data_IF_926326152963
#
_entry.id   IF_926326152963
#
_cell.length_a   1.000
_cell.length_b   1.000
_cell.length_c   1.000
_cell.angle_alpha   90.00
_cell.angle_beta   90.00
_cell.angle_gamma   90.00
#
_symmetry.space_group_name_H-M   'P 1'
#
loop_
_entity.id
_entity.type
_entity.pdbx_description
1 polymer ?
#
# COMPACT_ATOMS: atom_id res chain seq x y z
N UNK A 1 -31.89 -8.14 35.04
CA UNK A 1 -32.11 -6.79 34.88
C UNK A 1 -30.75 -6.50 34.23
N UNK A 2 -30.47 -6.68 33.18
CA UNK A 2 -29.21 -5.89 32.64
C UNK A 2 -29.34 -4.84 32.22
N UNK A 3 -28.06 -4.15 33.29
CA UNK A 3 -28.32 -2.61 33.02
C UNK A 3 -27.44 -1.85 31.53
N UNK A 4 -28.23 -1.61 30.61
CA UNK A 4 -27.94 -1.22 29.65
C UNK A 4 -26.87 -0.03 30.20
N UNK A 5 -25.66 0.01 29.94
CA UNK A 5 -24.51 1.23 30.02
C UNK A 5 -25.13 2.20 29.15
N UNK A 6 -25.80 3.30 28.75
CA UNK A 6 -25.95 4.28 27.77
C UNK A 6 -24.97 5.03 27.75
N UNK A 7 -23.84 5.12 27.54
CA UNK A 7 -22.90 6.16 27.34
C UNK A 7 -23.68 7.16 26.21
N UNK A 8 -23.13 8.34 26.38
CA UNK A 8 -23.08 9.29 25.20
C UNK A 8 -23.17 8.74 24.23
N UNK A 9 -24.24 8.80 23.25
CA UNK A 9 -24.23 8.41 21.58
C UNK A 9 -23.06 9.45 21.03
N UNK A 10 -22.34 8.71 20.40
CA UNK A 10 -21.53 9.93 19.91
C UNK A 10 -21.69 10.41 18.47
N UNK A 11 -21.26 11.87 19.13
CA UNK A 11 -21.96 12.99 17.92
C UNK A 11 -22.00 12.68 16.19
N UNK A 12 -22.98 13.07 15.96
CA UNK A 12 -23.15 12.60 14.44
C UNK A 12 -22.74 13.85 13.94
N UNK A 13 -22.09 13.85 12.35
CA UNK A 13 -21.33 14.84 12.04
C UNK A 13 -21.98 14.45 10.54
N UNK A 14 -22.79 15.41 9.84
CA UNK A 14 -23.35 14.90 8.55
C UNK A 14 -22.30 15.87 7.32
N UNK A 15 -21.96 14.92 5.94
CA UNK A 15 -20.73 15.33 4.98
C UNK A 15 -22.15 15.38 3.93
N UNK A 16 -22.21 16.47 3.30
CA UNK A 16 -22.70 16.64 1.48
C UNK A 16 -21.60 16.44 0.64
N UNK A 17 -21.79 15.35 -0.25
CA UNK A 17 -21.23 15.05 -1.06
C UNK A 17 -21.48 15.53 -3.03
N UNK A 18 -20.73 16.79 -3.29
CA UNK A 18 -21.64 16.79 -4.40
C UNK A 18 -21.70 16.06 -5.72
N UNK A 19 -21.08 14.72 -5.50
CA UNK A 19 -20.35 14.01 -6.31
C UNK A 19 -20.22 12.53 -5.11
N UNK A 20 -20.90 11.81 -5.42
CA UNK A 20 -19.92 10.48 -4.89
C UNK A 20 -19.89 9.19 -5.73
N UNK A 21 -19.25 8.74 -5.98
CA UNK A 21 -18.53 7.32 -6.38
C UNK A 21 -19.23 6.22 -5.49
N UNK A 22 -20.48 5.61 -5.59
CA UNK A 22 -21.08 4.54 -5.29
C UNK A 22 -20.99 3.02 -5.91
N UNK A 23 -19.81 2.91 -6.42
CA UNK A 23 -19.14 1.36 -6.85
C UNK A 23 -19.16 1.33 -7.81
N UNK A 24 -20.34 1.13 -8.43
CA UNK A 24 -20.48 0.98 -9.94
C UNK A 24 -20.67 2.56 -10.82
N UNK A 25 -21.17 3.89 -10.33
CA UNK A 25 -21.67 4.90 -10.56
C UNK A 25 -21.43 6.23 -9.69
N UNK A 26 -21.40 7.47 -10.48
CA UNK A 26 -21.49 8.55 -9.68
C UNK A 26 -22.61 9.29 -9.78
N UNK A 27 -23.16 9.17 -7.99
CA UNK A 27 -24.22 9.93 -7.67
C UNK A 27 -23.97 11.00 -7.60
N UNK A 28 -24.83 12.31 -7.79
CA UNK A 28 -24.86 13.43 -7.38
C UNK A 28 -25.40 14.10 -6.13
N UNK A 29 -25.44 15.13 -5.56
CA UNK A 29 -25.91 15.10 -4.08
C UNK A 29 -26.19 14.34 -2.90
N UNK A 30 -24.95 13.57 -2.60
CA UNK A 30 -25.16 12.67 -1.46
C UNK A 30 -25.21 13.12 0.28
N UNK A 31 -25.63 12.34 1.04
CA UNK A 31 -25.66 13.16 2.65
C UNK A 31 -25.12 11.88 3.22
N UNK A 32 -24.03 12.22 4.03
CA UNK A 32 -23.57 10.88 4.54
C UNK A 32 -23.28 11.25 6.05
N UNK A 33 -24.24 10.51 7.20
CA UNK A 33 -23.98 10.59 8.45
C UNK A 33 -23.10 9.99 9.09
N UNK A 34 -22.10 10.39 9.47
CA UNK A 34 -21.21 9.94 10.29
C UNK A 34 -20.91 10.00 11.86
N UNK A 35 -21.03 8.20 12.58
CA UNK A 35 -20.61 8.58 14.02
C UNK A 35 -19.96 7.43 14.50
N UNK A 36 -19.11 7.95 15.67
CA UNK A 36 -18.13 6.94 15.93
C UNK A 36 -16.95 6.66 14.95
N UNK A 37 -16.56 7.06 13.69
CA UNK A 37 -15.70 7.46 12.87
C UNK A 37 -16.68 6.50 11.65
N UNK A 38 -17.77 5.90 11.39
CA UNK A 38 -18.57 5.24 10.55
C UNK A 38 -19.56 5.50 10.16
N UNK A 39 -19.68 5.40 8.82
CA UNK A 39 -20.97 5.71 8.54
C UNK A 39 -21.89 5.29 8.45
N UNK A 40 -22.81 5.86 9.07
CA UNK A 40 -24.22 5.95 9.82
C UNK A 40 -25.13 5.56 8.79
N UNK A 41 -24.66 6.38 7.58
CA UNK A 41 -26.39 6.42 6.93
C UNK A 41 -25.95 7.05 5.52
N UNK A 42 -26.05 6.70 4.27
CA UNK A 42 -25.88 7.18 2.91
C UNK A 42 -27.51 7.97 2.45
N UNK A 43 -27.38 8.87 2.27
CA UNK A 43 -28.65 9.36 1.26
C UNK A 43 -28.48 9.48 -0.15
N UNK A 44 -29.30 9.80 -1.11
CA UNK A 44 -28.82 10.06 -2.61
C UNK A 44 -30.08 11.17 -2.81
N UNK A 45 -29.44 11.39 -3.76
CA UNK A 45 -30.87 12.73 -4.52
C UNK A 45 -30.99 13.85 -3.88
N UNK A 46 -30.33 14.60 -2.94
CA UNK A 46 -29.75 15.03 -1.59
C UNK A 46 -29.43 16.64 -2.37
N UNK A 47 -30.62 17.26 -3.50
CA UNK A 47 -30.09 18.55 -4.07
C UNK A 47 -29.18 19.20 -3.76
N UNK A 48 -29.34 20.03 -2.57
CA UNK A 48 -28.30 20.58 -1.53
C UNK A 48 -28.04 20.73 -0.28
N UNK A 49 -26.87 20.95 0.13
CA UNK A 49 -26.62 20.52 2.12
C UNK A 49 -27.19 20.82 2.34
N UNK A 50 -27.35 19.67 3.51
CA UNK A 50 -28.57 20.01 4.88
C UNK A 50 -27.23 20.67 5.58
N UNK A 51 -28.63 21.80 6.71
CA UNK A 51 -27.97 22.77 7.48
C UNK A 51 -26.98 22.13 8.28
N UNK A 52 -26.13 22.66 8.39
CA UNK A 52 -25.00 22.10 9.43
C UNK A 52 -24.01 21.00 8.43
N UNK A 53 -24.06 20.55 7.57
CA UNK A 53 -23.24 19.79 6.84
C UNK A 53 -21.90 20.19 6.20
N UNK A 54 -21.13 19.39 6.43
CA UNK A 54 -19.53 20.15 5.59
C UNK A 54 -19.70 19.36 4.18
N UNK A 55 -18.94 20.63 3.77
CA UNK A 55 -19.55 20.34 1.94
C UNK A 55 -18.06 19.79 1.46
N UNK A 56 -18.26 18.19 0.76
CA UNK A 56 -17.01 18.19 -0.57
C UNK A 56 -17.12 18.64 -1.44
N UNK A 57 -16.76 19.15 -2.00
CA UNK A 57 -16.75 19.68 -3.78
C UNK A 57 -15.87 19.23 -4.37
N UNK A 58 -16.60 18.77 -5.79
CA UNK A 58 -15.86 17.50 -6.28
C UNK A 58 -16.33 16.18 -6.51
N UNK A 59 -15.33 14.91 -6.94
CA UNK A 59 -15.80 13.55 -6.85
C UNK A 59 -15.15 12.77 -5.41
N UNK A 60 -16.32 12.67 -4.41
CA UNK A 60 -15.75 11.51 -3.57
C UNK A 60 -15.97 10.55 -3.78
N UNK A 61 -14.61 9.56 -3.41
CA UNK A 61 -14.31 8.52 -3.58
C UNK A 61 -14.09 7.82 -1.87
N UNK A 62 -13.86 6.31 -1.91
CA UNK A 62 -13.60 6.08 -0.81
C UNK A 62 -12.12 6.26 -0.70
N UNK A 63 -11.55 6.24 0.33
CA UNK A 63 -10.06 6.76 0.81
C UNK A 63 -9.67 5.69 0.09
N UNK A 64 -8.34 6.03 -0.90
CA UNK A 64 -7.54 5.09 -1.56
C UNK A 64 -6.98 4.31 -0.69
N UNK A 65 -6.72 3.35 -0.71
CA UNK A 65 -5.37 2.03 -0.25
C UNK A 65 -4.42 1.58 -0.92
N UNK A 66 -2.96 2.16 -0.48
CA UNK A 66 -1.96 2.34 -0.65
C UNK A 66 -1.12 0.84 -0.29
N UNK A 67 -1.45 -0.13 -0.95
CA UNK A 67 -0.98 -1.82 -0.70
C UNK A 67 0.09 -2.08 -0.88
N UNK A 68 1.19 -1.20 -0.84
CA UNK A 68 2.81 -1.35 -1.09
C UNK A 68 3.14 -0.45 -0.72
N UNK A 69 4.22 -0.13 0.16
CA UNK A 69 4.98 0.95 0.63
C UNK A 69 6.20 0.37 1.42
N UNK A 70 7.69 1.19 0.94
CA UNK A 70 8.41 1.17 1.77
C UNK A 70 8.87 3.02 2.20
N UNK A 71 8.40 3.53 3.41
CA UNK A 71 8.53 4.85 3.63
C UNK A 71 10.09 5.47 3.19
N UNK A 72 10.83 4.69 3.34
CA UNK A 72 12.71 5.08 3.39
C UNK A 72 12.59 5.73 2.00
N UNK A 73 12.13 4.94 1.61
CA UNK A 73 12.62 4.73 0.14
C UNK A 73 12.36 6.29 -1.02
N UNK A 74 11.40 6.41 -0.30
CA UNK A 74 10.94 8.60 -0.48
C UNK A 74 11.91 9.25 -0.42
N UNK A 75 13.27 9.05 0.40
CA UNK A 75 14.17 9.49 0.39
C UNK A 75 15.41 9.23 -1.05
N UNK A 76 15.15 8.47 -1.56
CA UNK A 76 15.93 7.98 -2.78
C UNK A 76 15.35 8.82 -3.91
N UNK A 77 14.02 9.21 -4.19
CA UNK A 77 14.12 10.35 -4.98
C UNK A 77 14.88 11.60 -5.46
N UNK A 78 15.15 11.74 -6.72
CA UNK A 78 16.23 12.61 -7.42
C UNK A 78 17.63 11.72 -7.36
N UNK A 79 18.08 11.04 -6.27
CA UNK A 79 19.27 10.38 -6.52
C UNK A 79 19.28 9.64 -7.08
N UNK A 80 18.63 8.79 -7.38
CA UNK A 80 18.55 7.25 -8.22
C UNK A 80 17.91 7.39 -9.93
N UNK A 81 17.55 8.63 -10.18
CA UNK A 81 17.44 8.81 -11.34
C UNK A 81 18.34 9.80 -12.29
N UNK A 82 19.79 9.73 -11.29
CA UNK A 82 21.17 10.37 -11.61
C UNK A 82 21.90 9.47 -12.41
N UNK A 83 21.87 9.43 -13.83
CA UNK A 83 22.97 8.36 -14.51
C UNK A 83 22.10 8.08 -15.44
N UNK A 84 22.75 6.99 -15.38
CA UNK A 84 22.08 5.55 -16.06
C UNK A 84 23.04 3.80 -14.97
N UNK A 85 21.59 3.18 -14.61
CA UNK A 85 22.12 2.34 -13.52
C UNK A 85 21.00 1.02 -13.88
N UNK A 86 21.09 -0.31 -13.27
CA UNK A 86 20.30 -0.98 -12.79
C UNK A 86 19.48 -1.00 -11.62
N UNK A 87 18.61 -2.10 -11.07
CA UNK A 87 18.05 -2.31 -10.11
C UNK A 87 19.44 -2.61 -8.94
N UNK A 88 20.62 -2.75 -9.63
CA UNK A 88 21.61 -3.10 -8.58
C UNK A 88 22.53 -2.33 -7.54
N UNK A 89 22.46 -0.73 -8.64
CA UNK A 89 22.88 0.15 -8.22
C UNK A 89 22.26 1.27 -7.92
N UNK A 90 20.86 1.06 -7.67
CA UNK A 90 19.84 1.69 -7.25
C UNK A 90 19.52 1.53 -5.52
N UNK A 91 19.89 -0.32 -5.63
CA UNK A 91 19.98 -0.99 -4.16
C UNK A 91 21.09 -0.33 -3.01
N UNK A 92 22.41 0.28 -3.95
CA UNK A 92 23.45 0.87 -3.00
C UNK A 92 23.14 1.94 -2.38
N UNK A 93 22.37 3.06 -3.48
CA UNK A 93 21.91 4.27 -2.86
C UNK A 93 21.07 3.79 -1.47
N UNK A 94 19.94 3.35 -1.62
CA UNK A 94 19.17 2.34 -0.96
C UNK A 94 19.67 1.82 0.47
N UNK A 95 20.77 0.95 0.36
CA UNK A 95 21.23 0.72 1.78
C UNK A 95 22.66 2.42 2.35
N UNK A 96 22.29 2.86 2.11
CA UNK A 96 23.11 4.11 2.35
C UNK A 96 22.28 5.12 3.35
N UNK A 97 20.59 5.05 2.62
CA UNK A 97 19.66 5.53 3.29
C UNK A 97 19.49 4.71 4.85
N UNK A 98 19.01 3.41 4.29
CA UNK A 98 18.54 2.19 5.45
C UNK A 98 20.12 2.45 6.37
N UNK A 99 21.28 2.35 6.48
CA UNK A 99 22.45 2.65 7.42
C UNK A 99 22.11 3.50 8.16
N UNK A 100 21.50 5.11 7.90
CA UNK A 100 21.54 6.03 8.79
C UNK A 100 20.46 6.28 9.14
N UNK A 101 18.90 5.46 9.30
CA UNK A 101 17.93 5.46 10.02
C UNK A 101 18.07 4.82 11.24
N UNK A 102 17.41 5.83 12.64
CA UNK A 102 17.35 5.37 13.92
C UNK A 102 16.10 4.99 13.97
N UNK A 103 15.14 4.77 15.17
CA UNK A 103 13.66 4.95 15.28
C UNK A 103 12.99 6.68 14.84
N UNK A 104 13.96 7.60 15.88
CA UNK A 104 13.13 8.76 15.54
C UNK A 104 13.50 9.49 14.37
N UNK A 105 14.52 9.18 13.62
CA UNK A 105 14.98 9.76 12.73
C UNK A 105 13.82 8.98 11.37
N UNK A 106 13.69 7.50 11.22
CA UNK A 106 12.30 6.95 10.55
C UNK A 106 10.94 7.38 11.35
N UNK A 107 11.09 7.66 12.47
CA UNK A 107 9.56 8.24 13.01
C UNK A 107 9.09 9.49 12.14
N UNK A 108 10.07 10.46 11.94
CA UNK A 108 10.24 11.92 11.18
C UNK A 108 10.14 11.70 9.82
N UNK A 109 10.62 11.00 9.02
CA UNK A 109 10.54 10.64 7.99
C UNK A 109 9.33 10.15 7.67
N UNK A 110 9.09 9.16 8.08
CA UNK A 110 7.63 8.16 8.02
C UNK A 110 6.35 9.29 8.06
N UNK A 111 6.69 10.05 9.03
CA UNK A 111 5.39 10.94 9.37
C UNK A 111 5.59 11.96 8.15
N UNK A 112 6.44 12.53 7.73
CA UNK A 112 5.98 13.48 6.40
C UNK A 112 5.73 12.81 4.85
N UNK A 113 6.15 11.40 4.99
CA UNK A 113 5.70 10.64 4.21
C UNK A 113 4.67 10.33 3.73
N UNK A 114 4.15 9.68 5.20
CA UNK A 114 2.39 9.49 5.36
C UNK A 114 1.24 10.73 5.60
N UNK A 115 2.18 12.31 5.38
CA UNK A 115 1.27 12.96 4.91
C UNK A 115 0.76 13.37 3.89
N UNK A 116 2.08 13.12 3.41
CA UNK A 116 2.14 13.03 1.39
C UNK A 116 1.05 12.34 0.67
N UNK A 117 1.45 11.14 1.70
CA UNK A 117 -0.44 10.15 1.24
C UNK A 117 -1.44 10.47 1.13
N UNK A 118 -1.84 11.28 2.52
CA UNK A 118 -2.67 11.40 2.66
C UNK A 118 -3.03 12.94 2.03
N UNK A 119 -1.89 13.69 1.47
CA UNK A 119 -2.46 15.15 0.32
C UNK A 119 -2.81 14.24 -0.58
N UNK A 120 -2.15 12.69 -1.04
CA UNK A 120 -2.51 12.17 -2.33
C UNK A 120 -4.16 11.40 -2.03
N UNK A 121 -5.06 11.49 -1.54
CA UNK A 121 -6.03 10.83 -1.25
C UNK A 121 -5.96 9.39 -0.30
N UNK A 122 -4.73 8.84 0.19
CA UNK A 122 -4.61 7.49 0.58
C UNK A 122 -5.01 7.96 2.53
N UNK A 123 -5.67 7.53 2.78
CA UNK A 123 -6.11 6.97 3.40
C UNK A 123 -5.62 5.42 4.53
N UNK A 124 -5.21 4.47 3.97
CA UNK A 124 -4.63 3.61 4.70
C UNK A 124 -3.08 2.90 3.23
N UNK A 125 -2.16 2.63 4.49
CA UNK A 125 -0.58 2.31 3.73
C UNK A 125 -0.52 0.72 4.31
N UNK A 126 0.15 -0.40 3.73
CA UNK A 126 0.66 -1.27 3.41
C UNK A 126 1.87 -1.11 4.04
N UNK A 127 2.61 -1.12 4.88
CA UNK A 127 4.27 -0.61 4.99
C UNK A 127 4.62 -2.06 4.92
N UNK A 128 6.02 -2.10 3.90
CA UNK A 128 6.67 -3.37 4.01
C UNK A 128 7.89 -3.03 4.61
N UNK A 129 8.04 -3.52 5.85
CA UNK A 129 8.84 -2.64 6.94
C UNK A 129 9.87 -4.11 6.90
N UNK A 130 11.24 -4.28 6.53
CA UNK A 130 12.67 -4.95 6.44
C UNK A 130 13.57 -4.74 7.53
N UNK A 131 13.71 -2.75 7.62
CA UNK A 131 14.42 -2.44 8.80
C UNK A 131 14.44 -2.26 9.95
N UNK A 132 14.80 -3.80 10.81
CA UNK A 132 14.51 -4.31 12.08
C UNK A 132 15.46 -3.52 13.65
N UNK A 133 16.85 -3.55 12.91
CA UNK A 133 17.18 -3.16 13.94
C UNK A 133 18.83 -2.62 13.79
N UNK A 134 20.05 -2.01 14.88
CA UNK A 134 20.46 -0.41 14.66
C UNK A 134 21.20 -1.31 13.51
N UNK A 135 22.28 -0.25 13.25
CA UNK A 135 23.53 -0.33 12.77
C UNK A 135 24.60 -1.44 13.11
N UNK A 136 24.77 -2.36 12.32
CA UNK A 136 25.63 -3.76 12.26
C UNK A 136 24.94 -4.75 12.82
N UNK A 137 23.50 -4.89 12.83
CA UNK A 137 22.54 -5.69 13.09
C UNK A 137 22.24 -5.83 14.46
N UNK A 138 22.36 -5.44 15.57
CA UNK A 138 22.48 -5.49 17.14
C UNK A 138 20.72 -5.26 16.76
N UNK A 139 19.98 -6.12 17.95
CA UNK A 139 18.61 -5.89 18.50
C UNK A 139 18.62 -4.15 19.39
N UNK A 140 17.67 -3.41 18.81
CA UNK A 140 17.35 -2.60 20.10
C UNK A 140 16.51 -3.53 21.35
N UNK A 141 16.96 -2.35 22.18
CA UNK A 141 16.16 -2.74 23.25
C UNK A 141 14.95 -3.12 23.42
N UNK A 142 14.08 -2.58 22.95
CA UNK A 142 12.68 -2.62 22.26
C UNK A 142 12.42 -3.25 20.77
N UNK A 143 12.99 -4.58 20.30
CA UNK A 143 13.42 -5.11 19.29
C UNK A 143 12.31 -5.19 18.29
N UNK A 144 11.33 -3.95 18.31
CA UNK A 144 10.58 -3.64 17.42
C UNK A 144 10.17 -2.13 17.76
N UNK A 145 11.25 -0.78 17.69
CA UNK A 145 11.45 0.55 17.92
C UNK A 145 10.98 0.71 16.43
N UNK A 146 11.64 0.04 15.20
CA UNK A 146 11.76 0.68 14.32
C UNK A 146 10.09 0.65 13.60
N UNK A 147 9.55 -0.32 13.79
CA UNK A 147 8.35 -0.62 13.26
C UNK A 147 7.03 -0.19 13.72
N UNK A 148 7.53 0.21 15.41
CA UNK A 148 6.93 0.95 16.48
C UNK A 148 7.02 2.48 16.29
N UNK A 149 8.11 2.88 15.82
CA UNK A 149 7.95 4.31 15.39
C UNK A 149 7.22 4.67 13.48
N UNK A 150 7.24 3.68 12.88
CA UNK A 150 6.20 3.55 11.75
C UNK A 150 4.58 3.34 12.46
N UNK A 151 4.47 3.05 12.81
CA UNK A 151 2.92 2.74 13.36
C UNK A 151 2.73 4.34 14.17
N UNK A 152 3.63 5.19 15.12
CA UNK A 152 3.34 6.22 15.73
C UNK A 152 3.27 7.16 14.96
N UNK A 153 3.90 7.10 13.89
CA UNK A 153 4.19 8.03 12.41
C UNK A 153 2.86 8.42 11.90
N UNK A 154 2.23 7.05 11.28
CA UNK A 154 0.98 7.03 10.39
C UNK A 154 -0.22 7.82 11.23
N UNK A 155 0.02 7.08 12.68
CA UNK A 155 -1.30 7.96 13.76
C UNK A 155 -0.62 9.37 13.58
N UNK A 156 0.01 9.71 13.64
CA UNK A 156 0.07 11.23 13.87
C UNK A 156 -0.14 12.04 12.27
N UNK A 157 0.22 11.21 11.29
CA UNK A 157 -0.18 11.75 9.98
C UNK A 157 -2.02 11.37 9.67
N UNK A 158 -1.90 10.50 10.59
CA UNK A 158 -3.46 10.65 10.77
C UNK A 158 -4.24 9.83 9.89
N UNK A 159 -3.31 8.74 8.80
CA UNK A 159 -3.69 7.40 8.10
C UNK A 159 -4.05 6.39 9.13
N UNK A 160 -4.69 5.49 7.89
CA UNK A 160 -4.17 3.83 8.69
C UNK A 160 -2.88 3.20 8.32
N UNK A 161 -2.37 2.29 8.82
CA UNK A 161 -1.44 1.52 8.51
C UNK A 161 -1.76 0.11 9.40
N UNK A 162 -1.36 -1.02 7.66
CA UNK A 162 -0.96 -1.85 7.70
C UNK A 162 0.40 -2.44 8.08
N UNK A 163 1.07 -3.07 9.34
CA UNK A 163 2.13 -3.14 9.28
C UNK A 163 3.00 -4.67 8.98
N UNK A 164 3.28 -4.62 7.85
CA UNK A 164 3.92 -5.82 7.45
C UNK A 164 5.24 -6.09 7.34
N UNK A 165 5.16 -6.73 8.82
CA UNK A 165 6.94 -7.13 9.30
C UNK A 165 7.21 -8.15 8.40
N UNK A 166 8.46 -7.46 8.17
CA UNK A 166 8.81 -8.31 6.60
C UNK A 166 10.32 -9.65 6.90
N UNK A 167 10.22 -10.77 6.72
CA UNK A 167 11.20 -11.57 7.26
C UNK A 167 12.06 -11.74 5.83
N UNK A 168 13.87 -11.42 6.65
CA UNK A 168 14.45 -11.09 5.77
C UNK A 168 15.09 -11.89 6.39
N UNK A 169 15.90 -13.13 5.74
CA UNK A 169 16.78 -14.07 5.92
C UNK A 169 18.40 -14.03 5.21
N UNK A 170 18.74 -13.99 4.13
CA UNK A 170 19.13 -14.52 3.37
C UNK A 170 19.64 -13.20 2.35
N UNK A 171 21.08 -12.76 1.63
CA UNK A 171 21.27 -11.82 0.90
C UNK A 171 20.65 -12.38 -0.67
N UNK A 172 20.48 -13.80 -0.84
CA UNK A 172 19.86 -14.31 -2.09
C UNK A 172 20.57 -15.75 -2.02
N UNK A 173 20.37 -16.20 -2.95
CA UNK A 173 20.56 -17.88 -3.75
C UNK A 173 22.05 -17.81 -3.53
N UNK A 174 22.25 -19.46 -3.02
CA UNK A 174 23.68 -19.52 -3.12
C UNK A 174 24.34 -20.26 -4.66
N UNK A 175 25.53 -20.53 -4.81
CA UNK A 175 25.97 -21.36 -5.87
C UNK A 175 25.60 -22.74 -5.97
N UNK A 176 25.21 -23.26 -5.32
CA UNK A 176 24.91 -24.54 -4.95
C UNK A 176 23.26 -24.72 -5.05
N UNK A 177 22.23 -25.91 -5.41
CA UNK A 177 20.50 -26.01 -5.61
C UNK A 177 20.37 -25.91 -3.92
N UNK A 178 19.45 -25.30 -3.78
CA UNK A 178 18.57 -24.83 -2.01
C UNK A 178 19.73 -24.49 -1.26
N UNK A 179 20.75 -23.89 -1.91
CA UNK A 179 21.51 -23.52 -1.12
C UNK A 179 21.30 -21.28 -0.97
N UNK A 180 21.59 -20.92 0.27
CA UNK A 180 21.40 -19.17 0.10
C UNK A 180 22.75 -18.85 0.87
N UNK A 181 22.96 -17.16 0.39
CA UNK A 181 24.08 -16.36 1.00
C UNK A 181 23.52 -16.17 2.45
N UNK A 182 24.74 -15.67 2.92
CA UNK A 182 24.32 -15.22 4.41
C UNK A 182 24.20 -13.54 4.36
N UNK A 183 23.46 -12.92 4.97
CA UNK A 183 23.15 -11.33 4.82
C UNK A 183 24.73 -10.61 4.68
N UNK A 184 24.59 -9.76 3.87
CA UNK A 184 25.64 -8.79 4.30
C UNK A 184 25.60 -7.57 5.00
N UNK A 185 26.98 -7.02 5.57
CA UNK A 185 26.70 -5.76 6.46
C UNK A 185 25.39 -5.14 6.72
N UNK A 186 24.94 -4.80 5.43
CA UNK A 186 23.70 -4.05 5.15
C UNK A 186 22.52 -4.83 5.72
N UNK A 187 22.54 -5.70 5.21
CA UNK A 187 21.59 -6.72 5.39
C UNK A 187 21.42 -7.10 6.71
N UNK A 188 22.02 -7.28 7.58
CA UNK A 188 22.40 -7.56 8.74
C UNK A 188 21.33 -6.68 9.93
N UNK A 189 20.84 -5.36 9.35
CA UNK A 189 19.75 -5.05 10.04
C UNK A 189 18.47 -5.36 9.76
N UNK A 190 18.14 -6.32 8.72
CA UNK A 190 16.65 -6.96 8.26
C UNK A 190 16.49 -8.18 8.62
N UNK A 191 17.80 -8.44 9.11
CA UNK A 191 17.70 -10.59 9.34
C UNK A 191 17.95 -10.33 10.99
N UNK A 192 16.20 -11.65 11.63
CA UNK A 192 16.33 -11.85 12.64
C UNK A 192 17.16 -13.24 12.74
N UNK A 193 17.63 -13.60 11.69
CA UNK A 193 18.72 -14.61 11.42
C UNK A 193 17.84 -15.94 10.72
N UNK A 194 17.21 -16.05 11.64
CA UNK A 194 15.80 -17.47 11.37
C UNK A 194 14.59 -17.19 11.45
N UNK A 195 13.37 -17.68 10.86
CA UNK A 195 11.92 -17.24 10.98
C UNK A 195 11.39 -17.83 11.71
N UNK A 196 11.79 -18.36 13.00
CA UNK A 196 11.01 -18.64 14.44
C UNK A 196 11.82 -17.45 15.38
N UNK A 197 13.23 -16.58 15.04
CA UNK A 197 13.08 -15.81 15.76
C UNK A 197 12.66 -14.24 15.14
N UNK A 198 12.09 -14.43 13.92
CA UNK A 198 11.05 -12.96 13.24
C UNK A 198 10.00 -13.72 13.68
N UNK A 199 9.58 -14.98 13.75
CA UNK A 199 8.49 -15.01 14.52
C UNK A 199 7.61 -14.74 15.70
N UNK A 200 9.03 -15.18 16.44
CA UNK A 200 9.11 -14.11 18.19
C UNK A 200 9.05 -12.91 18.30
N UNK A 201 10.11 -12.27 17.61
CA UNK A 201 9.86 -11.21 17.51
C UNK A 201 8.87 -10.28 17.46
N UNK A 202 8.12 -10.78 15.69
CA UNK A 202 7.09 -9.90 15.17
C UNK A 202 5.68 -10.20 16.19
N UNK A 203 5.61 -11.48 16.66
CA UNK A 203 4.75 -11.86 17.74
C UNK A 203 4.36 -10.65 18.82
N UNK A 204 5.27 -9.77 18.86
CA UNK A 204 5.19 -8.90 20.18
C UNK A 204 5.01 -7.74 19.59
N UNK A 205 4.69 -7.44 18.58
CA UNK A 205 4.30 -5.92 18.28
C UNK A 205 2.48 -6.28 17.84
N UNK A 206 1.90 -4.95 18.46
CA UNK A 206 0.50 -4.73 18.58
C UNK A 206 -0.12 -3.51 17.45
N UNK A 207 -0.93 -4.15 16.83
CA UNK A 207 -2.11 -3.55 16.69
C UNK A 207 -2.82 -2.28 17.65
N UNK A 208 -3.99 -1.86 16.34
CA UNK A 208 -5.03 -0.99 17.72
C UNK A 208 -6.06 -0.49 16.34
N UNK A 209 -6.84 0.41 16.73
CA UNK A 209 -7.59 1.35 15.94
C UNK A 209 -7.39 1.58 13.89
N UNK A 210 -6.20 2.07 14.46
CA UNK A 210 -5.49 2.52 13.42
C UNK A 210 -4.65 1.87 12.86
N UNK A 211 -3.93 0.61 13.41
CA UNK A 211 -3.20 -0.36 13.05
C UNK A 211 -3.30 -1.70 12.86
N UNK A 212 -3.15 -2.34 11.93
CA UNK A 212 -3.24 -3.76 11.77
C UNK A 212 -1.14 -4.26 11.67
N UNK A 213 -1.21 -5.65 12.05
CA UNK A 213 0.08 -6.16 12.35
C UNK A 213 -0.29 -7.69 10.81
N UNK A 214 0.41 -7.76 9.65
CA UNK A 214 0.50 -8.55 9.05
C UNK A 214 2.25 -8.77 8.91
N UNK A 215 2.24 -9.79 8.18
CA UNK A 215 3.46 -10.45 7.54
C UNK A 215 4.25 -10.26 6.76
N UNK A 216 5.12 -10.35 5.76
CA UNK A 216 5.29 -10.12 4.84
C UNK A 216 7.07 -11.27 4.56
N UNK A 217 6.82 -12.34 3.50
CA UNK A 217 7.91 -12.88 2.94
C UNK A 217 9.12 -11.90 2.35
N UNK A 218 9.48 -11.43 2.32
CA UNK A 218 10.81 -9.98 1.62
C UNK A 218 10.58 -10.75 0.03
N UNK A 219 11.40 -11.87 0.24
CA UNK A 219 11.56 -12.28 -1.41
C UNK A 219 11.58 -14.17 -1.19
N UNK A 220 11.33 -15.14 -2.20
CA UNK A 220 12.22 -16.38 -2.23
C UNK A 220 13.53 -16.19 -2.70
N UNK A 221 14.60 -15.40 -2.59
CA UNK A 221 16.01 -15.00 -2.36
C UNK A 221 16.33 -14.89 -0.83
N UNK A 222 15.35 -13.77 -0.42
CA UNK A 222 15.45 -13.51 0.99
C UNK A 222 14.83 -14.31 2.31
N UNK A 223 14.28 -15.26 1.80
CA UNK A 223 13.65 -16.37 3.07
C UNK A 223 14.07 -17.49 2.38
N UNK A 224 15.08 -18.86 2.95
CA UNK A 224 15.22 -19.76 2.73
C UNK A 224 13.60 -21.01 2.67
N UNK A 225 13.82 -21.39 1.28
CA UNK A 225 12.21 -22.36 1.34
C UNK A 225 12.08 -22.93 2.44
N UNK A 226 12.83 -23.92 3.43
CA UNK A 226 12.33 -24.42 4.18
C UNK A 226 11.75 -23.60 5.43
N UNK A 227 11.80 -22.29 5.05
CA UNK A 227 11.46 -21.54 6.45
C UNK A 227 10.44 -20.50 6.01
N UNK A 228 10.30 -20.63 4.79
CA UNK A 228 8.92 -20.11 4.09
C UNK A 228 7.29 -20.57 4.87
N UNK A 229 7.13 -21.72 5.26
CA UNK A 229 5.77 -22.55 5.92
C UNK A 229 5.90 -21.59 7.32
N UNK A 230 7.22 -21.41 8.14
CA UNK A 230 6.89 -21.18 9.39
C UNK A 230 6.19 -19.23 9.62
N UNK A 231 6.40 -18.49 8.09
CA UNK A 231 5.89 -17.02 7.96
C UNK A 231 4.37 -17.65 7.31
N UNK A 232 4.40 -18.17 7.05
CA UNK A 232 2.95 -18.59 6.38
C UNK A 232 2.15 -18.70 7.36
N UNK A 233 2.52 -19.76 8.37
CA UNK A 233 1.99 -20.19 9.69
C UNK A 233 1.58 -19.30 10.68
N UNK A 234 2.66 -18.22 10.70
CA UNK A 234 2.38 -17.23 11.68
C UNK A 234 0.78 -16.55 10.95
N UNK A 235 1.54 -15.98 10.20
CA UNK A 235 0.03 -15.17 9.43
C UNK A 235 -0.99 -16.06 9.14
N UNK A 236 -1.19 -16.93 9.11
CA UNK A 236 -2.70 -18.35 9.35
C UNK A 236 -3.22 -18.08 10.64
N UNK A 237 -2.30 -18.39 11.80
CA UNK A 237 -3.16 -18.52 12.68
C UNK A 237 -3.25 -17.31 13.18
N UNK A 238 -2.99 -15.94 12.97
CA UNK A 238 -3.47 -14.85 13.06
C UNK A 238 -4.31 -14.01 12.28
N UNK A 239 -4.86 -15.01 10.98
CA UNK A 239 -5.84 -14.17 9.99
C UNK A 239 -5.28 -12.93 9.35
N UNK A 240 -4.06 -12.88 9.94
CA UNK A 240 -3.60 -11.72 9.31
C UNK A 240 -2.79 -11.52 7.56
N UNK A 241 -2.86 -10.53 6.92
CA UNK A 241 -2.33 -10.53 5.93
C UNK A 241 -1.43 -11.10 5.59
N UNK A 242 -0.80 -11.64 4.35
CA UNK A 242 0.39 -12.04 3.98
C UNK A 242 0.81 -10.73 2.70
N UNK A 243 2.27 -10.92 3.04
CA UNK A 243 2.75 -9.72 1.20
C UNK A 243 4.25 -10.46 0.88
N UNK A 244 4.97 -10.20 -0.20
CA UNK A 244 5.95 -11.26 -0.68
C UNK A 244 5.68 -10.05 -1.88
N UNK A 245 7.10 -9.82 -2.49
CA UNK A 245 7.85 -9.60 -3.77
C UNK A 245 8.00 -10.48 -4.22
N UNK A 246 7.00 -10.70 -5.72
CA UNK A 246 7.00 -11.97 -6.26
C UNK A 246 7.60 -11.77 -7.89
N UNK A 247 8.42 -12.49 -8.42
CA UNK A 247 8.41 -12.52 -9.86
C UNK A 247 9.05 -10.95 -10.35
N UNK A 248 9.51 -9.95 -9.64
CA UNK A 248 9.60 -8.36 -9.88
C UNK A 248 10.52 -8.63 -11.52
N UNK A 249 11.63 -8.93 -11.25
CA UNK A 249 12.96 -9.41 -12.43
C UNK A 249 13.09 -10.71 -12.75
N UNK A 250 13.13 -10.86 -13.82
CA UNK A 250 13.73 -12.40 -14.68
C UNK A 250 15.04 -12.86 -14.03
N UNK A 251 15.87 -11.83 -13.08
CA UNK A 251 16.92 -12.17 -12.91
C UNK A 251 16.41 -13.70 -11.87
N UNK A 252 15.59 -13.19 -10.91
CA UNK A 252 15.21 -13.63 -9.94
C UNK A 252 14.09 -15.07 -9.82
N UNK A 253 13.85 -15.18 -11.28
CA UNK A 253 13.47 -16.02 -12.11
C UNK A 253 14.30 -17.23 -12.32
N UNK A 254 15.10 -16.80 -13.02
CA UNK A 254 16.04 -17.50 -13.20
C UNK A 254 17.11 -18.18 -12.09
N UNK A 255 16.91 -16.88 -10.96
CA UNK A 255 18.33 -17.70 -9.87
C UNK A 255 17.03 -18.32 -9.44
N UNK A 256 15.87 -18.61 -9.16
CA UNK A 256 14.86 -19.57 -8.52
C UNK A 256 15.31 -20.93 -8.93
N UNK A 257 15.12 -21.19 -10.80
CA UNK A 257 15.22 -22.05 -11.59
C UNK A 257 16.21 -22.94 -10.98
N UNK A 258 17.49 -22.23 -11.41
CA UNK A 258 18.95 -23.01 -10.98
C UNK A 258 18.78 -23.25 -9.27
N UNK A 259 18.42 -22.64 -8.49
CA UNK A 259 18.83 -23.06 -7.19
C UNK A 259 17.47 -24.15 -6.66
N UNK A 260 16.23 -24.74 -7.19
CA UNK A 260 15.56 -24.94 -6.69
C UNK A 260 14.41 -26.09 -8.03
N UNK A 261 14.72 -25.33 -9.51
CA UNK A 261 14.36 -26.45 -9.83
C UNK A 261 12.76 -25.81 -10.66
N UNK A 262 11.87 -24.91 -9.71
CA UNK A 262 10.82 -24.47 -10.61
C UNK A 262 10.64 -22.49 -10.35
N UNK A 263 9.58 -22.34 -10.83
CA UNK A 263 9.58 -20.32 -10.89
C UNK A 263 9.29 -20.43 -8.91
N UNK A 264 9.49 -18.71 -9.18
CA UNK A 264 9.35 -18.16 -7.43
C UNK A 264 7.85 -18.56 -6.81
N UNK A 265 6.97 -18.05 -7.87
CA UNK A 265 5.48 -18.56 -7.69
C UNK A 265 5.14 -20.24 -7.27
N UNK A 266 5.96 -20.84 -8.50
CA UNK A 266 5.16 -22.45 -7.78
C UNK A 266 6.06 -22.92 -6.08
N UNK A 267 7.48 -22.08 -5.86
CA UNK A 267 8.15 -22.79 -4.37
C UNK A 267 7.00 -22.18 -3.72
N UNK A 268 6.82 -20.61 -3.71
CA UNK A 268 5.91 -20.14 -2.67
C UNK A 268 4.18 -21.15 -2.62
N UNK A 269 3.89 -21.51 -3.31
CA UNK A 269 2.93 -22.77 -3.90
C UNK A 269 3.16 -23.91 -3.04
N UNK A 270 4.33 -24.39 -3.17
CA UNK A 270 4.81 -25.70 -2.48
C UNK A 270 4.56 -25.70 -1.31
N UNK A 271 5.43 -24.44 -0.55
CA UNK A 271 5.38 -23.95 0.90
C UNK A 271 4.80 -23.36 1.71
N UNK A 272 3.19 -23.25 1.09
CA UNK A 272 1.92 -23.33 1.53
C UNK A 272 1.79 -21.37 1.86
N UNK A 273 2.72 -20.73 1.01
CA UNK A 273 2.34 -18.97 1.12
C UNK A 273 1.17 -18.58 0.53
N UNK A 274 0.94 -18.88 -0.43
CA UNK A 274 -0.19 -18.86 -1.68
C UNK A 274 -1.77 -18.98 -0.94
N UNK A 275 -2.60 -18.19 -1.41
CA UNK A 275 -4.09 -17.74 -0.60
C UNK A 275 -5.11 -16.41 -0.57
N UNK A 276 -5.95 -16.66 -0.16
CA UNK A 276 -6.93 -15.45 -0.28
C UNK A 276 -6.33 -14.26 0.11
N UNK A 277 -5.27 -14.46 1.80
CA UNK A 277 -4.57 -12.92 2.58
C UNK A 277 -3.70 -13.31 2.13
N UNK A 278 -3.44 -13.38 0.99
CA UNK A 278 -1.54 -13.48 0.26
C UNK A 278 -1.65 -12.63 -0.52
N UNK A 279 -1.00 -11.71 -1.12
CA UNK A 279 -0.76 -10.47 -2.12
C UNK A 279 0.36 -10.85 -2.72
N UNK A 280 0.69 -10.94 -3.61
CA UNK A 280 1.99 -10.70 -4.59
C UNK A 280 2.37 -9.30 -5.35
N UNK A 281 3.17 -8.86 -4.86
CA UNK A 281 3.84 -7.56 -5.07
C UNK A 281 4.49 -7.81 -6.20
N UNK A 282 4.07 -7.18 -7.37
CA UNK A 282 4.60 -7.02 -8.94
C UNK A 282 3.82 -7.75 -9.46
N UNK A 283 4.76 -9.18 -9.81
CA UNK A 283 3.84 -10.07 -10.43
C UNK A 283 4.62 -10.01 -11.98
N UNK A 284 5.57 -9.36 -12.38
CA UNK A 284 5.58 -8.60 -13.41
C UNK A 284 5.93 -10.23 -14.63
N UNK A 285 7.02 -11.05 -14.16
CA UNK A 285 7.33 -12.22 -15.10
C UNK A 285 6.93 -13.60 -15.02
N UNK A 286 5.52 -13.69 -14.96
CA UNK A 286 5.00 -15.11 -14.86
C UNK A 286 4.81 -15.71 -15.78
N UNK A 287 4.71 -17.21 -16.12
CA UNK A 287 4.26 -18.08 -16.73
C UNK A 287 3.07 -18.79 -16.56
N UNK A 288 2.65 -18.97 -17.41
CA UNK A 288 0.53 -19.64 -17.65
C UNK A 288 0.22 -20.23 -16.27
N UNK A 289 1.61 -20.81 -15.92
CA UNK A 289 1.67 -22.25 -14.93
C UNK A 289 1.05 -21.06 -13.50
N UNK A 290 1.97 -20.76 -13.23
CA UNK A 290 2.39 -19.30 -12.09
C UNK A 290 0.53 -18.38 -12.14
N UNK A 291 0.19 -18.21 -13.38
CA UNK A 291 -0.82 -17.38 -13.12
C UNK A 291 -1.76 -18.31 -12.84
N UNK A 292 -2.09 -19.46 -13.38
CA UNK A 292 -2.96 -20.70 -12.82
C UNK A 292 -3.21 -20.18 -11.47
N UNK A 293 -1.84 -20.93 -10.86
CA UNK A 293 -1.95 -21.06 -9.65
C UNK A 293 -2.27 -19.78 -8.50
N UNK A 294 -1.78 -18.89 -8.76
CA UNK A 294 -2.01 -17.25 -8.51
C UNK A 294 -3.94 -16.86 -8.09
N UNK A 295 -4.29 -17.29 -9.49
CA UNK A 295 -5.59 -17.05 -9.51
C UNK A 295 -6.87 -18.58 -8.95
N UNK A 296 -6.07 -19.30 -8.67
CA UNK A 296 -6.88 -20.81 -8.01
C UNK A 296 -6.76 -20.43 -6.81
N UNK A 297 -5.70 -20.10 -6.28
CA UNK A 297 -5.44 -19.58 -4.90
C UNK A 297 -6.52 -18.80 -4.09
N UNK A 298 -6.93 -17.86 -4.81
CA UNK A 298 -7.20 -16.79 -5.35
C UNK A 298 -6.17 -15.00 -4.50
N UNK A 299 -5.02 -15.55 -4.28
CA UNK A 299 -3.53 -14.69 -4.16
C UNK A 299 -3.88 -13.49 -4.98
N UNK A 300 -3.65 -12.19 -3.99
CA UNK A 300 -4.09 -10.89 -4.81
C UNK A 300 -2.61 -10.98 -5.26
N UNK A 301 -2.69 -9.65 -6.05
CA UNK A 301 -1.76 -9.13 -7.08
C UNK A 301 -1.89 -7.46 -6.68
N UNK A 302 -0.74 -7.04 -6.19
CA UNK A 302 -0.09 -5.56 -5.99
C UNK A 302 0.13 -5.25 -7.48
N UNK A 303 0.17 -4.57 -7.90
CA UNK A 303 0.66 -3.43 -8.96
C UNK A 303 1.55 -2.44 -9.01
N UNK A 304 2.52 -2.01 -8.96
CA UNK A 304 3.62 -0.95 -8.67
C UNK A 304 4.23 -0.13 -9.72
N UNK A 305 3.43 0.19 -11.05
CA UNK A 305 3.31 0.52 -12.20
C UNK A 305 4.59 1.93 -11.92
N UNK A 306 4.24 2.62 -10.96
CA UNK A 306 5.22 3.80 -11.12
C UNK A 306 6.64 3.43 -10.95
N UNK A 307 6.80 2.46 -9.44
CA UNK A 307 7.99 2.24 -9.43
C UNK A 307 8.60 0.98 -10.40
N UNK A 308 7.39 0.47 -11.20
CA UNK A 308 7.98 -0.57 -12.21
C UNK A 308 8.77 -0.41 -13.34
N UNK A 309 8.23 1.30 -13.73
CA UNK A 309 8.83 1.91 -14.89
C UNK A 309 9.98 2.59 -14.61
N UNK A 310 10.21 3.56 -13.55
CA UNK A 310 11.29 3.64 -12.55
C UNK A 310 12.30 3.05 -12.71
N UNK A 311 12.37 1.35 -12.33
CA UNK A 311 13.37 0.29 -12.08
C UNK A 311 13.37 -0.53 -13.08
N UNK A 312 12.72 -0.26 -14.21
CA UNK A 312 12.78 -0.81 -15.79
C UNK A 312 11.97 -2.34 -15.26
N UNK A 313 11.24 -2.85 -14.56
CA UNK A 313 11.04 -4.54 -14.53
C UNK A 313 10.78 -4.72 -15.93
N UNK A 314 9.09 -3.91 -16.36
CA UNK A 314 8.78 -4.51 -17.05
C UNK A 314 7.14 -4.42 -17.55
N UNK A 315 6.28 -4.77 -17.99
CA UNK A 315 5.01 -4.86 -17.85
C UNK A 315 4.06 -5.74 -17.37
N UNK A 316 3.50 -6.27 -16.31
CA UNK A 316 2.80 -7.31 -15.57
C UNK A 316 1.74 -7.17 -16.47
N UNK A 317 1.09 -9.00 -16.74
CA UNK A 317 0.31 -9.74 -17.04
C UNK A 317 -1.05 -9.53 -16.81
N UNK A 318 -1.53 -8.40 -15.92
CA UNK A 318 -2.48 -7.63 -15.15
C UNK A 318 -3.85 -8.16 -15.27
N UNK A 319 -4.34 -8.11 -16.85
CA UNK A 319 -5.40 -8.77 -17.77
C UNK A 319 -5.66 -9.95 -16.77
N UNK A 320 -4.46 -10.87 -17.54
CA UNK A 320 -4.60 -12.19 -17.11
C UNK A 320 -4.84 -13.32 -15.76
N UNK A 321 -3.96 -12.14 -15.00
CA UNK A 321 -3.95 -12.32 -13.45
C UNK A 321 -5.84 -12.19 -13.41
N UNK A 322 -6.28 -11.05 -13.51
CA UNK A 322 -7.36 -11.15 -12.93
C UNK A 322 -8.73 -11.64 -13.48
N UNK A 323 -8.40 -12.09 -15.12
CA UNK A 323 -9.32 -13.39 -15.68
C UNK A 323 -9.52 -14.65 -14.97
N UNK A 324 -7.82 -14.95 -14.06
CA UNK A 324 -7.84 -16.42 -13.32
C UNK A 324 -8.25 -15.81 -11.80
N UNK A 325 -8.35 -14.81 -11.92
CA UNK A 325 -9.05 -15.10 -10.32
C UNK A 325 -8.54 -14.43 -9.48
N UNK A 326 -7.09 -13.62 -9.66
CA UNK A 326 -5.97 -13.24 -8.69
C UNK A 326 -7.14 -11.75 -8.42
N UNK A 327 -7.03 -11.30 -7.64
CA UNK A 327 -7.81 -9.96 -7.41
C UNK A 327 -6.17 -8.78 -7.63
N UNK A 328 -6.99 -7.67 -7.95
CA UNK A 328 -5.88 -6.56 -7.70
C UNK A 328 -6.04 -5.15 -7.13
N UNK A 329 -4.95 -5.02 -7.01
CA UNK A 329 -4.53 -3.63 -6.07
C UNK A 329 -3.35 -2.82 -6.49
N UNK A 330 -3.48 -2.21 -5.84
CA UNK A 330 -2.21 -0.84 -6.25
C UNK A 330 -1.46 -0.21 -5.49
N UNK A 331 -0.03 0.15 -5.75
CA UNK A 331 1.07 0.32 -3.87
C UNK A 331 1.93 1.12 -5.04
N UNK A 332 2.35 1.94 -4.02
CA UNK A 332 3.26 3.39 -4.88
C UNK A 332 5.22 2.95 -4.50
N UNK A 333 5.06 1.60 -3.94
CA UNK A 333 6.37 0.84 -3.33
C UNK A 333 7.25 1.76 -3.21
N UNK A 334 8.55 1.84 -3.90
CA UNK A 334 9.77 2.70 -3.91
C UNK A 334 9.39 4.61 -3.74
N UNK A 335 8.06 5.07 -3.85
CA UNK A 335 7.82 6.38 -4.03
C UNK A 335 8.27 7.17 -5.19
N UNK A 336 8.56 6.42 -5.96
CA UNK A 336 9.03 7.33 -7.12
C UNK A 336 8.07 8.40 -7.36
N UNK A 337 6.67 8.06 -7.13
CA UNK A 337 5.41 8.60 -7.28
C UNK A 337 4.65 8.52 -6.36
N UNK A 338 3.83 8.97 -5.68
CA UNK A 338 3.01 9.18 -4.99
C UNK A 338 1.64 9.44 -5.42
N UNK A 339 1.05 8.49 -5.96
CA UNK A 339 -0.25 8.81 -6.97
C UNK A 339 -0.80 7.79 -7.58
N UNK A 340 -1.57 7.39 -6.43
CA UNK A 340 -2.72 6.15 -7.13
C UNK A 340 -3.71 6.33 -8.21
N UNK A 341 -3.79 7.72 -8.48
CA UNK A 341 -4.78 7.76 -9.56
C UNK A 341 -3.68 7.66 -10.88
N UNK A 342 -2.34 7.94 -10.63
CA UNK A 342 -1.34 7.86 -12.15
C UNK A 342 -0.90 6.06 -11.69
N UNK A 343 -1.09 5.34 -10.31
CA UNK A 343 -1.09 3.56 -10.87
C UNK A 343 -2.35 3.00 -11.68
N UNK A 344 -3.56 3.51 -11.26
CA UNK A 344 -4.38 3.01 -11.56
C UNK A 344 -4.53 3.52 -13.07
N UNK A 345 -4.03 4.91 -13.66
CA UNK A 345 -3.98 5.23 -14.87
C UNK A 345 -3.24 3.79 -15.89
N UNK A 346 -2.09 3.69 -15.31
CA UNK A 346 -1.01 3.22 -15.95
C UNK A 346 -1.05 1.27 -16.41
N UNK A 347 -1.95 1.07 -15.04
CA UNK A 347 -2.48 -0.27 -15.19
C UNK A 347 -3.33 -0.20 -16.67
N UNK A 348 -4.02 0.72 -17.27
CA UNK A 348 -4.75 0.71 -18.39
C UNK A 348 -4.09 0.89 -19.26
N UNK A 349 -3.20 1.94 -19.72
CA UNK A 349 -2.26 2.75 -20.46
C UNK A 349 -1.15 1.72 -20.59
N UNK A 350 -0.54 1.43 -19.99
CA UNK A 350 0.53 0.20 -20.65
C UNK A 350 0.12 -0.79 -21.11
N UNK A 351 -1.20 -1.34 -20.72
CA UNK A 351 -1.81 -2.95 -21.52
C UNK A 351 -1.87 -2.29 -22.77
N UNK A 352 -2.76 -1.22 -23.26
CA UNK A 352 -2.91 0.11 -24.35
C UNK A 352 -1.50 -0.23 -25.38
N UNK A 353 -0.66 -0.02 -24.99
CA UNK A 353 0.97 0.04 -25.50
C UNK A 353 1.00 -1.21 -25.60
N UNK A 354 1.41 -2.27 -24.64
CA UNK A 354 1.99 -3.78 -25.24
C UNK A 354 0.90 -4.48 -25.77
N UNK A 355 -0.63 -4.23 -26.18
CA UNK A 355 -1.80 -4.77 -26.81
C UNK A 355 -2.11 -3.82 -27.93
N UNK A 356 -2.14 -3.03 -28.34
CA UNK A 356 -2.31 -2.13 -29.40
C UNK A 356 -4.08 -1.55 -29.42
N UNK A 357 -4.57 -2.16 -28.11
CA UNK A 357 -6.25 -2.11 -27.70
C UNK A 357 -6.35 -1.05 -26.82
N UNK A 358 -7.56 -0.61 -26.18
CA UNK A 358 -8.23 0.38 -25.79
C UNK A 358 -9.41 -0.36 -24.53
N UNK A 359 -9.43 -0.22 -23.27
CA UNK A 359 -10.88 -0.10 -22.52
C UNK A 359 -10.39 -1.87 -21.89
N UNK A 360 -8.95 -2.39 -21.60
CA UNK A 360 -8.86 -3.01 -20.52
C UNK A 360 -9.72 -2.90 -19.38
N UNK A 361 -9.46 -2.08 -18.87
CA UNK A 361 -10.46 -1.49 -17.79
C UNK A 361 -11.09 -0.14 -17.84
N UNK A 362 -12.42 -0.43 -17.28
CA UNK A 362 -13.24 0.91 -16.83
C UNK A 362 -12.21 1.28 -15.87
N UNK A 363 -13.03 2.96 -15.42
CA UNK A 363 -12.51 3.88 -14.39
C UNK A 363 -13.47 3.44 -13.04
N UNK A 364 -14.53 2.39 -13.15
CA UNK A 364 -14.67 1.51 -11.65
C UNK A 364 -14.17 0.71 -11.56
N UNK A 365 -13.66 0.01 -12.30
CA UNK A 365 -12.50 -1.33 -11.88
C UNK A 365 -11.46 -0.64 -10.97
N UNK A 366 -10.84 0.11 -12.00
CA UNK A 366 -9.98 0.90 -11.54
C UNK A 366 -9.57 1.73 -9.91
N UNK A 367 -10.97 2.38 -9.92
CA UNK A 367 -11.07 3.05 -8.42
C UNK A 367 -11.19 1.61 -7.58
N UNK A 368 -12.10 0.31 -7.95
CA UNK A 368 -12.36 -0.28 -7.24
C UNK A 368 -10.38 -1.45 -6.89
N UNK A 369 -9.92 -1.56 -7.92
CA UNK A 369 -8.48 -2.10 -6.94
C UNK A 369 -7.73 -0.86 -6.40
N UNK A 370 -7.87 0.46 -6.53
CA UNK A 370 -7.41 1.64 -5.23
C UNK A 370 -8.26 1.74 -4.36
N UNK A 371 -9.10 1.30 -4.10
CA UNK A 371 -10.10 1.44 -2.62
C UNK A 371 -10.72 0.01 -2.52
N UNK A 372 -11.35 -1.18 -3.02
CA UNK A 372 -12.04 -1.98 -2.22
C UNK A 372 -11.25 -2.80 -1.97
N UNK A 373 -10.46 -3.74 -3.38
CA UNK A 373 -9.51 -5.06 -3.44
C UNK A 373 -8.11 -3.88 -2.73
N UNK A 374 -7.03 -2.96 -2.68
CA UNK A 374 -6.54 -2.31 -1.99
C UNK A 374 -7.21 -2.76 -0.02
N UNK A 375 -7.79 -2.10 0.11
CA UNK A 375 -8.19 -2.10 1.81
C UNK A 375 -8.47 -3.24 2.09
N UNK A 376 -9.18 -4.45 0.97
CA UNK A 376 -9.04 -6.12 0.76
C UNK A 376 -7.73 -6.63 1.69
N UNK A 377 -7.05 -6.43 0.78
CA UNK A 377 -5.48 -6.38 0.80
C UNK A 377 -4.51 -6.44 1.68
N UNK A 378 -5.04 -5.07 2.09
CA UNK A 378 -4.42 -4.52 3.85
C UNK A 378 -5.02 -5.01 5.09
N UNK A 379 -6.03 -6.07 4.94
CA UNK A 379 -6.81 -6.66 5.78
C UNK A 379 -8.09 -5.98 6.29
N UNK A 380 -8.66 -5.08 5.38
CA UNK A 380 -9.52 -4.26 5.97
C UNK A 380 -11.00 -4.30 5.02
N UNK A 381 -11.41 -5.55 4.73
CA UNK A 381 -12.70 -5.89 3.72
C UNK A 381 -13.62 -5.04 4.09
N UNK A 382 -13.78 -4.31 5.20
CA UNK A 382 -14.99 -3.51 5.78
C UNK A 382 -14.99 -1.68 5.69
N UNK A 383 -13.63 -1.54 4.43
CA UNK A 383 -13.14 -0.74 4.23
C UNK A 383 -13.29 -0.31 2.85
N UNK A 384 -12.88 0.97 2.07
CA UNK A 384 -13.07 1.12 0.60
C UNK A 384 -14.28 1.27 0.16
N UNK A 385 -15.64 1.78 0.59
CA UNK A 385 -16.65 1.35 0.35
C UNK A 385 -17.52 2.74 1.01
N UNK A 386 -18.58 3.49 0.42
CA UNK A 386 -19.36 4.46 0.80
C UNK A 386 -20.71 3.66 1.12
N UNK A 387 -20.64 2.65 2.93
CA UNK A 387 -22.02 1.91 2.99
C UNK A 387 -22.30 2.51 4.40
N UNK A 388 -23.02 2.01 4.58
CA UNK A 388 -23.53 1.93 6.19
C UNK A 388 -22.63 1.06 6.81
N UNK A 389 -22.52 0.94 8.61
CA UNK A 389 -21.37 0.18 8.78
C UNK A 389 -19.38 0.51 8.77
N UNK A 390 -19.59 1.21 6.86
CA UNK A 390 -17.92 0.95 6.93
C UNK A 390 -17.38 2.23 7.15
N UNK A 391 -16.03 2.24 7.90
CA UNK A 391 -15.29 3.68 7.90
C UNK A 391 -15.45 4.44 6.87
N UNK A 392 -15.75 5.77 7.93
CA UNK A 392 -15.64 7.22 7.12
C UNK A 392 -14.48 7.34 6.69
N UNK A 393 -13.67 6.49 5.51
CA UNK A 393 -12.45 6.90 5.07
C UNK A 393 -12.95 7.29 3.51
N UNK A 394 -13.09 8.58 2.89
CA UNK A 394 -12.82 9.07 1.98
C UNK A 394 -11.92 10.27 1.29
N UNK A 395 -11.70 9.85 0.46
CA UNK A 395 -11.19 10.73 -0.67
C UNK A 395 -11.73 11.89 -2.16
N UNK A 396 -11.69 13.22 -1.73
CA UNK A 396 -12.40 14.01 -2.62
C UNK A 396 -11.66 14.87 -3.12
N UNK A 397 -11.47 14.50 -5.27
CA UNK A 397 -11.04 15.45 -5.94
C UNK A 397 -11.80 16.40 -6.50
N UNK A 398 -10.56 17.07 -6.70
CA UNK A 398 -11.85 18.80 -7.23
C UNK A 398 -12.10 18.52 -9.05
N UNK A 399 -13.51 18.71 -8.88
CA UNK A 399 -13.33 18.83 -11.03
C UNK A 399 -13.45 20.04 -10.99
N UNK A 400 -13.14 20.96 -10.91
CA UNK A 400 -12.90 22.32 -11.44
C UNK A 400 -11.25 22.80 -11.43
N UNK A 401 -10.29 21.94 -11.73
CA UNK A 401 -9.16 22.50 -11.80
C UNK A 401 -8.74 22.32 -13.12
N UNK A 402 -7.36 22.82 -14.15
CA UNK A 402 -7.33 22.36 -15.23
C UNK A 402 -7.09 20.93 -15.95
N UNK A 403 -7.18 20.28 -14.84
CA UNK A 403 -6.89 19.05 -15.79
C UNK A 403 -8.67 17.96 -15.65
N UNK A 404 -9.47 18.73 -14.68
CA UNK A 404 -10.31 17.86 -14.35
C UNK A 404 -12.08 18.68 -14.17
N UNK A 405 -12.20 19.82 -14.94
CA UNK A 405 -12.41 20.63 -15.62
C UNK A 405 -13.64 19.78 -16.74
N UNK A 406 -14.79 20.56 -16.74
CA UNK A 406 -15.82 20.20 -18.14
C UNK A 406 -16.60 18.47 -18.05
N UNK A 407 -16.03 17.68 -17.19
CA UNK A 407 -16.90 16.40 -17.21
C UNK A 407 -18.59 16.69 -17.51
N UNK A 408 -18.81 15.26 -17.81
CA UNK A 408 -20.31 15.01 -17.89
C UNK A 408 -20.35 14.69 -16.26
N UNK A 409 -21.22 15.30 -15.55
CA UNK A 409 -21.24 14.73 -13.73
C UNK A 409 -21.49 12.91 -13.89
N UNK A 410 -22.10 12.41 -14.91
CA UNK A 410 -22.26 10.88 -14.52
C UNK A 410 -20.79 10.35 -15.24
N UNK A 411 -20.26 10.79 -15.53
CA UNK A 411 -18.26 10.48 -16.09
C UNK A 411 -17.30 11.01 -15.13
N UNK A 412 -17.36 12.01 -14.34
CA UNK A 412 -16.55 12.43 -13.21
C UNK A 412 -15.90 11.25 -12.82
N UNK A 413 -15.99 10.18 -12.81
CA UNK A 413 -15.33 9.12 -12.38
C UNK A 413 -13.86 9.00 -13.64
N UNK A 414 -14.38 8.94 -14.94
CA UNK A 414 -13.72 8.68 -16.13
C UNK A 414 -12.43 10.03 -16.30
N UNK A 415 -13.14 10.91 -16.43
CA UNK A 415 -11.89 12.24 -15.77
C UNK A 415 -11.21 12.21 -14.44
N UNK A 416 -11.50 11.85 -13.39
CA UNK A 416 -10.81 11.67 -12.31
C UNK A 416 -9.59 10.68 -12.26
N UNK A 417 -9.69 9.26 -12.86
CA UNK A 417 -8.66 8.11 -13.06
C UNK A 417 -8.10 8.55 -14.65
N UNK A 418 -8.44 9.09 -15.47
CA UNK A 418 -7.60 9.16 -16.43
C UNK A 418 -7.09 10.52 -16.97
N UNK A 419 -7.81 11.69 -16.34
CA UNK A 419 -6.94 13.25 -16.22
C UNK A 419 -6.34 13.69 -14.53
N UNK A 420 -7.00 13.40 -13.74
CA UNK A 420 -6.30 13.84 -12.58
C UNK A 420 -4.88 13.46 -11.67
N UNK A 421 -4.25 13.95 -10.80
CA UNK A 421 -3.31 13.76 -10.08
C UNK A 421 -3.73 13.86 -8.74
N UNK A 422 -2.33 13.21 -8.00
CA UNK A 422 -2.68 13.76 -6.43
C UNK A 422 -3.12 14.75 -6.14
N UNK A 423 -2.24 16.05 -6.87
CA UNK A 423 -2.63 17.45 -6.43
C UNK A 423 -4.05 18.08 -7.01
N UNK A 424 -4.77 17.42 -7.22
CA UNK A 424 -6.10 17.53 -7.52
C UNK A 424 -7.30 16.69 -6.09
N UNK A 425 -6.58 16.38 -4.98
CA UNK A 425 -6.98 15.65 -4.03
C UNK A 425 -7.26 17.22 -3.54
N UNK A 426 -8.60 17.29 -2.97
CA UNK A 426 -8.66 18.78 -2.19
C UNK A 426 -8.89 17.92 -0.65
N UNK A 427 -9.83 16.89 -0.40
CA UNK A 427 -10.12 16.92 1.39
C UNK A 427 -9.69 15.17 0.82
N UNK A 428 -9.23 14.67 2.68
CA UNK A 428 -9.13 13.58 2.63
C UNK A 428 -9.58 13.39 3.98
N UNK A 429 -10.57 12.55 4.45
CA UNK A 429 -10.90 12.32 5.54
C UNK A 429 -11.01 10.62 5.90
N UNK A 430 -10.56 10.46 7.60
CA UNK A 430 -10.10 9.22 8.14
C UNK A 430 -11.00 8.90 9.31
N UNK A 431 -11.61 7.90 9.35
CA UNK A 431 -12.49 7.82 10.38
C UNK A 431 -13.15 8.89 10.44
N UNK A 432 -13.92 9.21 9.74
CA UNK A 432 -14.89 11.16 10.06
C UNK A 432 -14.07 11.88 10.07
N UNK A 433 -12.86 12.46 10.22
CA UNK A 433 -11.85 13.70 10.90
C UNK A 433 -11.35 13.61 9.59
N UNK A 434 -11.40 15.28 9.26
CA UNK A 434 -10.69 16.20 7.97
C UNK A 434 -9.48 15.93 8.75
N UNK A 435 -8.24 15.36 7.62
CA UNK A 435 -6.99 15.02 7.83
C UNK A 435 -6.35 15.56 6.66
N UNK A 436 -7.00 15.97 5.54
CA UNK A 436 -6.49 17.01 4.53
C UNK A 436 -8.01 17.76 4.35
N UNK A 437 -7.49 19.08 4.17
CA UNK A 437 -9.10 20.41 3.95
C UNK A 437 -8.07 21.14 2.86
N UNK A 438 -8.81 21.46 1.98
CA UNK A 438 -8.74 22.25 0.66
C UNK A 438 -6.79 22.21 0.65
N UNK A 439 -6.53 21.12 0.15
CA UNK A 439 -4.85 20.63 -0.24
C UNK A 439 -4.29 21.06 0.89
N UNK A 440 -4.17 20.89 2.20
CA UNK A 440 -3.83 21.41 3.36
C UNK A 440 -3.71 20.32 3.99
N UNK A 441 -2.73 19.29 4.82
CA UNK A 441 -2.52 18.60 5.73
C UNK A 441 -2.95 19.08 7.29
N UNK A 442 -3.92 18.49 8.01
CA UNK A 442 -4.63 19.46 9.15
C UNK A 442 -3.32 19.01 10.50
N UNK A 443 -2.95 17.79 10.02
CA UNK A 443 -1.97 17.27 11.65
C UNK A 443 -0.24 17.16 11.22
N UNK A 444 -0.03 18.13 10.27
CA UNK A 444 1.45 18.31 9.39
C UNK A 444 1.59 19.73 9.06
N UNK A 445 1.87 20.56 9.66
CA UNK A 445 1.97 21.76 8.82
C UNK A 445 2.27 22.26 7.69
N UNK A 446 3.35 21.96 7.90
CA UNK A 446 4.73 22.41 6.74
C UNK A 446 4.81 20.86 6.07
N UNK A 447 4.05 20.05 5.33
CA UNK A 447 4.52 18.78 4.85
C UNK A 447 5.98 18.77 3.70
N UNK A 448 5.98 19.62 3.16
CA UNK A 448 7.59 20.45 2.41
C UNK A 448 8.77 20.03 3.53
N UNK A 449 8.23 20.90 4.40
CA UNK A 449 9.37 21.56 5.28
C UNK A 449 9.80 19.92 6.58
N UNK A 450 9.21 19.76 6.60
CA UNK A 450 9.00 18.40 7.28
C UNK A 450 10.08 17.12 6.54
N UNK A 451 9.40 16.49 5.07
CA UNK A 451 10.00 15.86 4.39
C UNK A 451 11.25 16.47 3.83
N UNK A 452 11.70 17.80 3.75
CA UNK A 452 13.32 18.48 3.44
C UNK A 452 14.16 18.01 4.47
N UNK A 453 13.45 18.22 5.91
CA UNK A 453 14.66 18.33 6.88
C UNK A 453 14.57 16.69 7.27
N UNK A 454 13.98 15.77 7.08
CA UNK A 454 14.36 14.21 7.68
C UNK A 454 14.87 13.93 6.34
N UNK A 455 15.02 14.49 5.39
CA UNK A 455 15.41 13.51 4.10
C UNK A 455 16.92 14.35 4.27
N UNK A 456 17.24 15.53 4.69
CA UNK A 456 18.65 16.28 4.37
C UNK A 456 19.45 15.63 5.58
N UNK A 457 18.66 14.99 7.07
CA UNK A 457 19.37 14.21 8.36
C UNK A 457 19.83 13.07 7.69
N UNK A 458 19.05 12.77 6.45
CA UNK A 458 19.59 11.10 6.04
C UNK A 458 21.16 12.07 5.22
N UNK A 459 21.02 12.54 4.73
CA UNK A 459 22.22 13.18 3.48
C UNK A 459 23.79 13.87 3.89
N UNK A 460 23.87 14.31 5.23
CA UNK A 460 24.62 14.71 5.81
C UNK A 460 25.22 16.17 5.42
#
# INVERSE_FOLDING_TARGET
MQLTTNGPRPATVTYWLSHAWLGTHVEPGVALDVSGGLIAGVRTGVATPPPGATVLRGLTVPGLANTHSHAFHRALRSTVQVGSGTFWTWREIMYQVAARLTPDSYYDLARAVYAEMALAGITAVGEFHYLHHAPGGTPYDNPNAMGEALIAAAREAGIRITLLDTAYLSAGFGKRPTQYQQPDRHQLRFSDTTADAWAERASLLKGGDHALIGAAVHSVRAVPAAQLATVAAWAEERQAPLHVHLSEQTAENDACLAAHGCTPTRLLADHGVLGPRTTGIHNTHLTAEDIALLGSSATGTCMCPTTERDLADGIGPAVALQRAGSPLSLGSDSHAVIDLFEEARAMELDERLRTRARGHWTAAALLRAATVDGHAALGRPEAGIIEPGAPADLATVALDSVRTAGPVPRLAAEAVVFAASAADVRHTVVAGRHIVRDGRHALVEDVPAALASAIAALHG
#
